data_IF_605503859582
#
_entry.id   IF_605503859582
#
_cell.length_a   1.000
_cell.length_b   1.000
_cell.length_c   1.000
_cell.angle_alpha   90.00
_cell.angle_beta   90.00
_cell.angle_gamma   90.00
#
_symmetry.space_group_name_H-M   'P 1'
#
loop_
_entity.id
_entity.type
_entity.pdbx_description
1 polymer ?
#
# COMPACT_ATOMS: atom_id res chain seq x y z
N UNK A 1 1.70 -10.46 13.06
CA UNK A 1 1.73 -10.21 14.33
C UNK A 1 1.55 -9.39 15.46
N UNK A 2 2.25 -8.05 14.64
CA UNK A 2 2.65 -6.90 15.59
C UNK A 2 1.68 -5.95 15.56
N UNK A 3 0.54 -6.46 14.57
CA UNK A 3 -0.90 -5.97 14.67
C UNK A 3 -1.36 -5.81 15.58
N UNK A 4 -1.46 -7.19 15.85
CA UNK A 4 -2.42 -8.20 16.74
C UNK A 4 -1.99 -7.46 18.15
N UNK A 5 -0.81 -7.23 18.82
CA UNK A 5 -0.20 -7.13 20.09
C UNK A 5 -0.35 -5.94 20.27
N UNK A 6 -0.51 -4.84 19.43
CA UNK A 6 -0.49 -3.17 19.41
C UNK A 6 -2.05 -3.07 19.56
N UNK A 7 -2.76 -3.65 19.09
CA UNK A 7 -4.13 -3.87 19.53
C UNK A 7 -4.38 -3.97 21.23
N UNK A 8 -3.66 -5.41 21.55
CA UNK A 8 -3.47 -6.09 23.13
C UNK A 8 -3.30 -4.54 23.90
N UNK A 9 -2.36 -4.10 23.63
CA UNK A 9 -1.67 -2.60 24.50
C UNK A 9 -2.55 -1.60 24.21
N UNK A 10 -3.06 -1.68 23.56
CA UNK A 10 -4.36 -0.13 23.73
C UNK A 10 -5.43 -0.67 24.56
N UNK A 11 -6.08 -1.78 25.01
CA UNK A 11 -6.86 -2.04 25.70
C UNK A 11 -6.78 -2.73 27.10
N UNK A 12 -5.21 -2.81 27.42
CA UNK A 12 -4.63 -2.90 28.61
C UNK A 12 -4.41 -1.73 29.56
N UNK A 13 -4.98 -1.37 29.82
CA UNK A 13 -4.63 -0.30 31.09
C UNK A 13 -4.83 -0.36 32.16
N UNK A 14 -4.36 0.42 32.89
CA UNK A 14 -4.31 0.31 35.11
C UNK A 14 -5.97 0.93 35.19
N UNK A 15 -6.72 0.38 35.67
CA UNK A 15 -7.85 0.81 36.21
C UNK A 15 -7.38 2.01 37.47
N UNK A 16 -7.65 3.18 37.56
CA UNK A 16 -7.27 3.84 39.19
C UNK A 16 -8.43 3.33 40.09
N UNK A 17 -9.15 2.49 39.80
CA UNK A 17 -10.23 2.46 41.20
C UNK A 17 -9.43 0.88 41.56
N UNK A 18 -9.13 -0.08 40.58
CA UNK A 18 -8.91 -1.68 40.88
C UNK A 18 -7.23 -1.56 41.00
N UNK A 19 -6.91 -0.91 40.39
CA UNK A 19 -5.08 -0.33 40.80
C UNK A 19 -4.41 -1.69 40.27
N UNK A 20 -5.02 -2.57 39.18
CA UNK A 20 -4.69 -3.63 38.51
C UNK A 20 -4.81 -3.84 36.89
N UNK A 21 -3.88 -3.95 36.16
CA UNK A 21 -4.54 -4.39 34.46
C UNK A 21 -5.29 -4.53 34.23
N UNK A 22 -6.68 -4.28 33.62
CA UNK A 22 -7.66 -4.76 33.39
C UNK A 22 -8.16 -4.68 32.01
N UNK A 23 -9.11 -5.67 31.33
CA UNK A 23 -9.60 -5.19 30.05
C UNK A 23 -10.28 -4.26 30.19
N UNK A 24 -10.37 -3.29 29.14
CA UNK A 24 -11.26 -2.06 28.98
C UNK A 24 -12.70 -2.38 27.60
N UNK A 25 -13.42 -1.87 27.69
CA UNK A 25 -14.49 -2.66 26.80
C UNK A 25 -15.24 -0.64 26.34
N UNK A 26 -15.49 -0.85 25.05
CA UNK A 26 -15.85 0.26 24.51
C UNK A 26 -17.06 0.28 24.32
N UNK A 27 -17.78 1.40 25.13
CA UNK A 27 -19.42 1.08 24.69
C UNK A 27 -19.71 2.67 23.50
N UNK A 28 -19.21 1.82 22.29
CA UNK A 28 -19.95 2.95 21.32
C UNK A 28 -21.06 3.92 21.01
N UNK A 29 -22.06 3.47 22.02
CA UNK A 29 -23.22 4.80 21.87
C UNK A 29 -22.94 5.58 22.64
N UNK A 30 -22.81 5.15 23.48
CA UNK A 30 -22.35 6.35 24.82
C UNK A 30 -20.55 7.10 24.43
N UNK A 31 -19.61 6.69 23.23
CA UNK A 31 -18.62 7.13 23.61
C UNK A 31 -17.92 6.77 24.77
N UNK A 32 -17.89 5.11 25.47
CA UNK A 32 -17.21 5.74 26.68
C UNK A 32 -16.23 4.33 27.06
N UNK A 33 -15.23 4.48 27.12
CA UNK A 33 -14.17 3.65 27.94
C UNK A 33 -14.05 2.94 29.20
N UNK A 34 -14.78 1.43 29.40
CA UNK A 34 -15.24 1.02 30.53
C UNK A 34 -14.36 0.15 31.12
N UNK A 35 -14.08 -0.08 32.42
CA UNK A 35 -12.98 -0.69 33.09
C UNK A 35 -14.15 -2.05 33.27
N UNK A 36 -13.87 -3.30 32.55
CA UNK A 36 -14.91 -4.58 32.85
C UNK A 36 -15.42 -5.01 34.54
N UNK A 37 -14.53 -5.17 35.04
CA UNK A 37 -14.17 -5.57 36.61
C UNK A 37 -14.51 -4.45 37.64
N UNK A 38 -14.41 -3.14 37.69
CA UNK A 38 -15.85 -2.38 38.29
C UNK A 38 -16.34 -1.50 37.59
N UNK A 39 -16.25 -1.05 36.36
CA UNK A 39 -17.18 -0.22 35.68
C UNK A 39 -17.25 0.80 35.83
N UNK A 40 -16.20 1.37 35.99
CA UNK A 40 -15.65 2.72 36.11
C UNK A 40 -15.67 3.39 34.62
N UNK A 41 -16.13 4.52 34.58
CA UNK A 41 -15.74 4.79 32.92
C UNK A 41 -14.44 5.35 32.82
N UNK A 42 -13.23 5.47 32.57
CA UNK A 42 -11.54 5.69 32.42
C UNK A 42 -11.63 6.84 31.46
N UNK A 43 -12.17 6.76 29.72
CA UNK A 43 -12.54 7.95 29.26
C UNK A 43 -13.89 7.93 28.46
N UNK A 44 -14.18 9.34 28.66
CA UNK A 44 -15.93 9.35 27.83
C UNK A 44 -15.22 10.02 26.37
N UNK A 45 -16.33 10.10 25.82
CA UNK A 45 -16.21 11.11 24.51
C UNK A 45 -15.13 10.67 23.65
N UNK A 46 -14.44 9.53 23.76
CA UNK A 46 -14.00 8.49 22.86
C UNK A 46 -13.70 8.77 21.43
N UNK A 47 -13.33 8.76 20.68
CA UNK A 47 -13.46 9.14 19.20
C UNK A 47 -13.76 7.57 18.47
N UNK A 48 -14.75 7.56 18.09
CA UNK A 48 -15.01 6.20 16.66
C UNK A 48 -14.30 6.13 15.59
N UNK A 49 -12.96 4.99 16.39
CA UNK A 49 -11.88 4.75 14.71
C UNK A 49 -12.59 3.47 14.29
N UNK A 50 -13.81 3.32 14.55
CA UNK A 50 -14.74 1.90 13.83
C UNK A 50 -14.83 2.64 12.24
N UNK A 51 -15.49 1.57 11.24
CA UNK A 51 -16.12 2.07 10.05
C UNK A 51 -16.54 3.24 10.24
N UNK A 52 -16.09 4.10 9.00
CA UNK A 52 -16.78 5.26 8.73
C UNK A 52 -18.18 4.81 8.36
N UNK A 53 -19.25 5.89 8.87
CA UNK A 53 -20.58 6.07 9.04
C UNK A 53 -21.07 5.82 7.75
N UNK A 54 -21.70 4.25 6.84
CA UNK A 54 -21.76 4.59 5.84
C UNK A 54 -22.94 5.16 5.13
N UNK A 55 -23.70 6.11 4.81
CA UNK A 55 -24.91 6.16 4.15
C UNK A 55 -25.02 5.97 3.04
N UNK A 56 -25.98 5.02 3.25
CA UNK A 56 -26.47 4.08 1.84
C UNK A 56 -27.12 4.76 0.67
N UNK A 57 -26.94 6.41 0.71
CA UNK A 57 -27.13 6.33 -0.43
C UNK A 57 -25.99 6.99 -1.50
N UNK A 58 -24.63 6.51 -0.73
CA UNK A 58 -23.59 6.08 -1.51
C UNK A 58 -23.45 5.16 -2.76
N UNK A 59 -24.24 4.39 -2.67
CA UNK A 59 -24.69 2.89 -4.19
C UNK A 59 -23.88 3.45 -5.34
N UNK A 60 -24.76 4.70 -5.49
CA UNK A 60 -24.42 5.45 -6.70
C UNK A 60 -22.81 6.25 -6.91
N UNK A 61 -22.09 5.76 -7.97
CA UNK A 61 -20.90 5.98 -7.67
C UNK A 61 -19.97 7.09 -8.02
N UNK A 62 -21.39 8.05 -8.12
CA UNK A 62 -20.98 9.87 -8.10
C UNK A 62 -21.93 10.25 -6.97
N UNK A 63 -22.19 9.44 -5.54
CA UNK A 63 -22.33 10.48 -4.49
C UNK A 63 -21.03 11.01 -3.64
N UNK A 64 -21.16 12.33 -3.88
CA UNK A 64 -19.93 12.67 -2.92
C UNK A 64 -19.98 12.65 -1.56
N UNK A 65 -19.38 11.52 -1.08
CA UNK A 65 -19.79 11.98 0.81
C UNK A 65 -19.46 13.30 1.62
N UNK A 66 -19.95 13.76 1.75
CA UNK A 66 -19.04 15.27 2.78
C UNK A 66 -18.66 14.72 3.66
N UNK A 67 -18.57 13.53 4.69
CA UNK A 67 -17.65 12.75 5.62
C UNK A 67 -16.70 12.53 5.46
N UNK A 68 -16.32 12.27 3.89
CA UNK A 68 -15.21 11.57 3.37
C UNK A 68 -14.01 12.73 2.73
N UNK A 69 -13.72 13.00 4.53
CA UNK A 69 -12.19 13.99 4.33
C UNK A 69 -10.73 13.29 4.13
N UNK A 70 -10.76 12.22 3.19
CA UNK A 70 -9.56 11.50 2.53
C UNK A 70 -9.40 11.09 1.41
N UNK A 71 -8.59 10.85 0.62
CA UNK A 71 -8.61 10.07 -0.44
C UNK A 71 -7.75 8.72 -0.18
N UNK A 72 -8.18 7.81 -1.03
CA UNK A 72 -7.32 5.95 -0.90
C UNK A 72 -5.48 6.18 -0.76
N UNK A 73 -5.10 6.07 0.20
CA UNK A 73 -3.34 6.07 0.08
C UNK A 73 -2.63 4.99 -0.64
N UNK A 74 -2.03 5.08 -1.26
CA UNK A 74 -1.27 3.96 -1.80
C UNK A 74 0.14 4.18 -0.89
N UNK A 75 0.50 2.90 0.27
CA UNK A 75 1.49 2.92 0.72
C UNK A 75 3.20 2.60 0.28
N UNK A 76 2.66 2.19 -1.12
CA UNK A 76 4.19 1.96 -2.10
C UNK A 76 4.90 2.77 -2.54
N UNK A 77 3.87 4.48 -2.44
CA UNK A 77 4.04 5.83 -3.16
C UNK A 77 4.99 6.29 -2.13
N UNK A 78 5.37 7.23 -2.52
CA UNK A 78 6.30 8.23 -1.67
C UNK A 78 4.71 9.12 -1.04
N UNK A 79 5.43 8.98 0.12
CA UNK A 79 3.93 9.92 0.99
C UNK A 79 2.69 9.51 0.56
N UNK A 80 2.50 8.27 0.43
CA UNK A 80 1.05 7.58 0.36
C UNK A 80 0.76 8.17 -0.86
N UNK A 81 1.61 8.66 -1.94
CA UNK A 81 0.76 8.84 -3.18
C UNK A 81 -0.06 10.17 -3.32
N UNK A 82 -0.18 10.82 -2.22
CA UNK A 82 -0.63 12.35 -2.35
C UNK A 82 -0.41 13.73 -3.34
N UNK A 83 -1.34 13.90 -4.25
CA UNK A 83 -1.38 14.23 -5.27
C UNK A 83 -3.09 14.57 -6.00
N UNK A 84 -3.26 15.82 -6.07
CA UNK A 84 -4.65 16.34 -6.57
C UNK A 84 -4.20 17.05 -7.72
N UNK A 85 -4.86 16.39 -8.33
CA UNK A 85 -5.66 16.68 -9.90
C UNK A 85 -6.73 17.98 -10.06
N UNK A 86 -6.27 18.84 -10.63
CA UNK A 86 -6.70 19.94 -11.34
C UNK A 86 -7.62 19.89 -12.48
N UNK A 87 -9.17 19.43 -11.84
CA UNK A 87 -10.16 19.13 -13.00
C UNK A 87 -10.79 20.06 -13.55
N UNK A 88 -11.31 19.77 -14.99
CA UNK A 88 -11.86 20.83 -15.49
C UNK A 88 -13.61 20.68 -15.31
N UNK A 89 -14.11 21.55 -14.34
CA UNK A 89 -15.90 21.56 -14.36
C UNK A 89 -16.14 22.45 -15.77
N UNK A 90 -17.89 22.03 -15.06
CA UNK A 90 -18.56 22.63 -16.01
C UNK A 90 -18.96 24.12 -16.33
N UNK A 91 -18.47 25.33 -15.39
CA UNK A 91 -18.32 26.71 -15.39
C UNK A 91 -16.98 26.97 -15.68
N UNK A 92 -16.14 25.96 -15.95
CA UNK A 92 -14.27 26.25 -15.53
C UNK A 92 -14.04 26.99 -16.97
N UNK A 93 -13.09 28.30 -16.73
CA UNK A 93 -12.35 28.96 -17.53
C UNK A 93 -11.16 28.81 -18.01
N UNK A 94 -10.78 29.14 -19.23
CA UNK A 94 -9.07 29.29 -19.32
C UNK A 94 -8.40 29.03 -18.57
N UNK A 95 -8.44 30.04 -17.31
CA UNK A 95 -7.47 29.44 -16.07
C UNK A 95 -7.63 28.05 -15.77
N UNK A 96 -8.22 27.37 -15.98
CA UNK A 96 -8.15 25.90 -15.24
C UNK A 96 -7.58 24.62 -16.25
N UNK A 97 -7.80 25.31 -17.17
CA UNK A 97 -6.90 24.67 -18.66
C UNK A 97 -5.54 24.90 -18.55
N UNK A 98 -5.43 26.41 -18.51
CA UNK A 98 -3.62 26.71 -18.11
C UNK A 98 -2.74 26.62 -16.43
N UNK A 99 -4.09 25.67 -15.51
CA UNK A 99 -3.45 25.29 -14.06
C UNK A 99 -3.11 23.66 -14.87
N UNK A 100 -3.80 23.27 -15.15
CA UNK A 100 -3.86 21.37 -15.45
C UNK A 100 -2.47 21.44 -16.71
N UNK A 101 -2.17 22.58 -17.75
CA UNK A 101 -1.04 22.38 -18.57
C UNK A 101 0.13 22.74 -17.29
N UNK A 102 0.38 23.26 -16.36
CA UNK A 102 1.41 23.98 -15.69
C UNK A 102 1.05 22.36 -14.71
N UNK A 103 0.41 21.75 -14.10
CA UNK A 103 0.37 20.85 -13.50
C UNK A 103 1.03 19.50 -14.05
N UNK A 104 0.42 19.57 -15.11
CA UNK A 104 1.24 18.31 -15.95
C UNK A 104 2.87 18.23 -16.56
N UNK A 105 3.03 19.73 -16.09
CA UNK A 105 4.60 19.83 -16.55
C UNK A 105 5.21 19.44 -14.89
N UNK A 106 4.72 19.79 -13.84
CA UNK A 106 4.88 18.95 -12.56
C UNK A 106 5.94 17.88 -12.66
N UNK A 107 7.25 17.78 -11.79
CA UNK A 107 7.84 16.47 -11.79
C UNK A 107 7.06 15.95 -10.50
N UNK A 108 6.57 15.12 -11.04
CA UNK A 108 5.95 13.81 -10.05
C UNK A 108 7.21 12.77 -9.70
N UNK A 109 7.55 12.40 -8.94
CA UNK A 109 9.09 11.64 -9.06
C UNK A 109 8.28 9.97 -8.47
N UNK A 110 7.23 9.88 -8.54
CA UNK A 110 6.80 8.40 -8.31
C UNK A 110 5.88 8.02 -9.76
N UNK A 111 5.94 9.05 -10.84
CA UNK A 111 5.75 9.00 -12.30
C UNK A 111 6.06 7.59 -12.53
N UNK A 112 7.02 6.91 -12.28
CA UNK A 112 8.31 6.30 -12.84
C UNK A 112 7.08 5.05 -12.34
N UNK A 113 6.60 4.90 -10.38
CA UNK A 113 6.30 4.06 -10.12
C UNK A 113 4.92 3.75 -10.37
N UNK A 114 4.00 4.51 -10.51
CA UNK A 114 2.57 4.58 -11.09
C UNK A 114 2.76 3.93 -12.18
N UNK A 115 3.41 4.48 -13.39
CA UNK A 115 3.48 3.79 -14.78
C UNK A 115 3.75 2.31 -14.59
N UNK A 116 4.81 1.52 -14.07
CA UNK A 116 4.76 0.57 -13.66
C UNK A 116 3.63 -0.45 -13.06
N UNK A 117 3.26 -0.10 -11.68
CA UNK A 117 2.31 -0.69 -11.10
C UNK A 117 1.33 -0.65 -11.87
N UNK A 118 0.57 0.48 -13.37
CA UNK A 118 -0.16 -0.26 -13.63
C UNK A 118 -0.29 -0.88 -15.12
N UNK A 119 1.37 -1.03 -15.54
CA UNK A 119 1.65 -1.88 -15.92
C UNK A 119 1.83 -3.82 -15.62
N UNK A 120 1.93 -3.64 -14.63
CA UNK A 120 2.07 -4.82 -13.72
C UNK A 120 0.77 -5.33 -13.87
N UNK A 121 -0.44 -4.50 -13.60
CA UNK A 121 -1.82 -5.08 -13.21
C UNK A 121 -2.29 -5.09 -14.16
N UNK A 122 -2.21 -4.26 -15.46
CA UNK A 122 -1.95 -5.07 -16.81
C UNK A 122 -2.01 -6.40 -16.91
N UNK A 123 -0.95 -6.64 -16.87
CA UNK A 123 -0.23 -7.72 -17.26
C UNK A 123 -1.06 -9.42 -15.99
N UNK A 124 -1.22 -8.61 -14.80
CA UNK A 124 -1.73 -9.68 -14.06
C UNK A 124 -3.22 -9.84 -14.12
N UNK A 125 -4.14 -8.53 -14.60
CA UNK A 125 -5.24 -8.89 -14.96
C UNK A 125 -5.80 -10.17 -16.22
N UNK A 126 -4.57 -9.88 -17.34
CA UNK A 126 -4.83 -10.79 -18.35
C UNK A 126 -4.12 -11.74 -17.76
N UNK A 127 -3.81 -12.61 -16.89
CA UNK A 127 -3.21 -13.89 -16.43
C UNK A 127 -4.18 -14.09 -15.47
N UNK A 128 -5.24 -13.42 -15.03
CA UNK A 128 -6.44 -13.80 -13.83
C UNK A 128 -5.99 -13.97 -12.99
N UNK A 129 -4.80 -13.16 -12.43
CA UNK A 129 -4.34 -13.29 -11.14
C UNK A 129 -4.85 -12.31 -10.05
N UNK A 130 -4.53 -13.21 -8.79
CA UNK A 130 -5.39 -12.32 -7.91
C UNK A 130 -4.51 -11.37 -7.00
N UNK A 131 -5.71 -10.15 -6.34
CA UNK A 131 -4.82 -8.87 -6.51
C UNK A 131 -3.80 -9.04 -5.45
N UNK A 132 -3.93 -10.01 -4.31
CA UNK A 132 -2.54 -10.35 -3.29
C UNK A 132 -1.32 -10.18 -3.78
N UNK A 133 -1.55 -10.99 -5.30
CA UNK A 133 0.23 -11.43 -6.13
C UNK A 133 0.38 -10.21 -6.81
N UNK A 134 -0.70 -9.21 -7.10
CA UNK A 134 -0.25 -7.88 -7.57
C UNK A 134 0.27 -7.02 -6.74
N UNK A 135 -0.16 -6.98 -5.31
CA UNK A 135 0.40 -6.35 -4.27
C UNK A 135 1.68 -6.42 -4.26
N UNK A 136 1.92 -7.97 -3.93
CA UNK A 136 3.66 -8.17 -3.77
C UNK A 136 4.12 -8.37 -5.04
N UNK A 137 4.06 -7.99 -6.38
CA UNK A 137 4.84 -7.64 -7.64
C UNK A 137 5.07 -6.38 -7.18
N UNK A 138 4.20 -5.23 -7.01
CA UNK A 138 4.60 -3.82 -6.61
C UNK A 138 5.33 -3.62 -5.81
N UNK A 139 5.02 -4.17 -4.66
CA UNK A 139 6.14 -4.34 -3.58
C UNK A 139 7.47 -5.09 -3.71
N UNK A 140 7.94 -6.18 -4.81
CA UNK A 140 9.09 -6.17 -5.50
C UNK A 140 9.85 -5.00 -6.64
N UNK A 141 9.00 -4.78 -7.11
CA UNK A 141 9.08 -3.76 -7.87
C UNK A 141 9.54 -2.03 -7.31
N UNK A 142 8.97 -2.09 -6.60
CA UNK A 142 9.27 -0.47 -5.36
C UNK A 142 10.79 -1.12 -4.79
N UNK A 143 11.34 -1.97 -4.65
CA UNK A 143 12.21 -2.64 -3.85
C UNK A 143 13.36 -2.46 -4.45
N UNK A 144 13.15 -3.00 -5.47
CA UNK A 144 14.20 -2.16 -6.94
C UNK A 144 15.05 -1.46 -7.32
N UNK A 145 13.52 -0.81 -7.82
CA UNK A 145 13.62 0.85 -8.49
C UNK A 145 14.17 2.13 -7.31
N UNK A 146 14.31 1.34 -5.76
CA UNK A 146 15.31 2.56 -5.00
C UNK A 146 16.42 2.20 -5.00
N UNK A 147 17.17 0.73 -5.11
CA UNK A 147 18.19 0.71 -5.93
C UNK A 147 18.91 0.80 -6.43
N UNK A 148 18.61 1.93 -7.01
CA UNK A 148 18.96 2.56 -8.51
C UNK A 148 19.46 1.65 -9.95
N UNK A 149 19.53 0.36 -9.85
CA UNK A 149 20.54 -0.89 -10.45
C UNK A 149 19.60 -1.19 -11.40
N UNK A 150 18.24 -0.38 -11.70
CA UNK A 150 17.16 -1.01 -13.13
C UNK A 150 17.94 -0.16 -14.28
N UNK A 151 18.39 0.42 -14.20
CA UNK A 151 19.03 1.35 -15.56
C UNK A 151 19.77 0.35 -16.60
N UNK A 152 19.45 0.64 -18.08
CA UNK A 152 19.80 -0.29 -18.90
C UNK A 152 18.97 -1.43 -19.51
N UNK A 153 18.19 -2.05 -18.50
CA UNK A 153 17.41 -2.99 -18.66
C UNK A 153 15.77 -2.40 -19.16
N UNK A 154 15.03 -3.11 -20.08
CA UNK A 154 13.70 -3.11 -20.91
C UNK A 154 12.68 -2.87 -19.32
N UNK A 155 11.93 -2.15 -19.23
CA UNK A 155 11.07 -1.79 -18.03
C UNK A 155 10.18 -3.20 -18.63
N UNK A 156 9.59 -3.38 -19.52
CA UNK A 156 8.78 -5.01 -19.48
C UNK A 156 9.31 -5.82 -18.81
N UNK A 157 10.42 -6.11 -19.54
CA UNK A 157 10.94 -7.18 -18.52
C UNK A 157 11.46 -7.39 -16.95
N UNK A 158 11.63 -6.35 -16.52
CA UNK A 158 11.39 -6.14 -14.59
C UNK A 158 9.72 -6.42 -14.64
N UNK A 159 8.89 -5.92 -14.82
CA UNK A 159 7.39 -5.63 -14.32
C UNK A 159 7.49 -7.15 -14.68
N UNK A 160 7.54 -7.71 -15.50
CA UNK A 160 7.14 -9.70 -15.99
C UNK A 160 8.18 -10.39 -15.13
N UNK A 161 9.43 -10.10 -14.62
CA UNK A 161 10.34 -10.52 -13.48
C UNK A 161 9.67 -10.44 -12.48
N UNK A 162 9.23 -9.00 -12.13
CA UNK A 162 8.41 -9.20 -10.58
C UNK A 162 7.71 -9.78 -10.54
N UNK A 163 6.57 -9.72 -11.46
CA UNK A 163 4.96 -10.58 -11.72
C UNK A 163 5.53 -12.34 -11.24
N UNK A 164 6.78 -12.60 -11.43
CA UNK A 164 6.86 -13.91 -12.23
C UNK A 164 7.27 -14.63 -10.52
N UNK A 165 8.03 -13.46 -9.83
CA UNK A 165 8.85 -13.74 -8.48
C UNK A 165 7.75 -13.70 -7.68
N UNK A 166 6.51 -12.63 -7.35
CA UNK A 166 5.48 -12.82 -6.94
C UNK A 166 4.83 -13.83 -6.46
N UNK A 167 4.41 -14.49 -8.00
CA UNK A 167 4.03 -15.83 -8.35
C UNK A 167 4.22 -16.95 -7.32
N UNK A 168 5.49 -17.03 -7.47
CA UNK A 168 6.12 -18.21 -6.77
C UNK A 168 6.48 -17.84 -4.72
N UNK A 169 6.13 -16.34 -4.79
CA UNK A 169 6.19 -16.05 -3.60
C UNK A 169 4.79 -16.59 -2.48
N UNK A 170 3.52 -16.69 -3.52
CA UNK A 170 2.42 -16.54 -2.95
C UNK A 170 1.79 -17.99 -3.65
N UNK A 171 2.62 -19.24 -3.55
CA UNK A 171 2.79 -20.54 -3.91
C UNK A 171 1.51 -20.86 -5.15
N UNK A 172 1.77 -19.68 -5.99
CA UNK A 172 1.13 -19.57 -7.38
C UNK A 172 2.18 -20.09 -8.35
N UNK A 173 2.94 -20.93 -8.66
CA UNK A 173 3.62 -20.59 -9.49
C UNK A 173 3.32 -20.36 -10.77
N UNK A 174 3.81 -19.51 -11.88
CA UNK A 174 3.80 -19.60 -13.65
C UNK A 174 5.00 -19.94 -14.19
N UNK A 175 5.09 -20.24 -15.03
CA UNK A 175 6.11 -20.33 -15.77
C UNK A 175 6.59 -19.02 -17.04
N UNK A 176 7.85 -18.81 -17.44
CA UNK A 176 7.95 -17.88 -17.96
C UNK A 176 7.08 -17.77 -19.50
N UNK A 177 6.63 -18.71 -20.01
CA UNK A 177 6.33 -18.77 -21.54
C UNK A 177 4.91 -18.35 -20.64
N UNK A 178 4.02 -18.74 -19.95
CA UNK A 178 2.80 -17.44 -19.91
C UNK A 178 2.88 -16.44 -19.31
N UNK A 179 4.23 -16.12 -18.93
CA UNK A 179 4.26 -14.39 -18.41
C UNK A 179 4.79 -13.84 -19.55
N UNK A 180 5.65 -14.36 -20.42
CA UNK A 180 6.39 -13.80 -21.86
C UNK A 180 5.00 -13.60 -22.73
N UNK A 181 3.70 -14.26 -22.70
CA UNK A 181 2.63 -14.06 -23.60
C UNK A 181 1.74 -12.84 -23.31
N UNK A 182 1.99 -12.17 -22.06
CA UNK A 182 1.35 -11.11 -21.67
C UNK A 182 2.11 -9.51 -21.55
N UNK A 183 3.16 -10.04 -21.79
CA UNK A 183 4.65 -8.99 -21.46
C UNK A 183 4.81 -8.58 -23.11
N UNK A 184 4.35 -7.14 -23.21
CA UNK A 184 4.78 -6.46 -24.19
C UNK A 184 6.20 -6.88 -25.25
N UNK A 185 6.98 -6.76 -25.94
CA UNK A 185 8.09 -6.96 -26.35
C UNK A 185 9.59 -7.31 -25.50
N UNK A 186 9.46 -8.50 -25.17
CA UNK A 186 9.92 -9.01 -24.00
C UNK A 186 10.08 -10.87 -24.61
N UNK A 187 11.18 -11.29 -24.10
CA UNK A 187 11.30 -12.77 -24.35
C UNK A 187 11.72 -13.48 -23.04
N UNK A 188 11.62 -14.88 -22.93
CA UNK A 188 12.11 -15.67 -21.93
C UNK A 188 13.36 -15.24 -21.56
N UNK A 189 13.99 -15.16 -22.18
CA UNK A 189 15.47 -15.06 -21.74
C UNK A 189 15.99 -13.87 -21.29
N UNK A 190 15.24 -12.83 -21.46
CA UNK A 190 15.10 -11.42 -20.81
C UNK A 190 14.90 -11.66 -19.52
N UNK A 191 13.25 -12.19 -19.17
CA UNK A 191 13.03 -12.03 -18.07
C UNK A 191 13.62 -13.08 -17.22
N UNK A 192 14.15 -14.21 -18.02
CA UNK A 192 14.93 -15.07 -16.88
C UNK A 192 16.49 -14.26 -16.45
N UNK A 193 16.71 -13.48 -17.17
CA UNK A 193 17.91 -12.28 -16.61
C UNK A 193 17.69 -11.20 -15.33
N UNK A 194 16.47 -10.79 -15.60
CA UNK A 194 15.98 -10.00 -14.94
C UNK A 194 15.22 -10.74 -13.70
N UNK A 195 15.04 -12.04 -13.46
CA UNK A 195 14.83 -12.42 -12.61
C UNK A 195 15.99 -13.00 -11.61
N UNK A 196 16.68 -13.13 -12.60
CA UNK A 196 18.61 -13.70 -11.61
C UNK A 196 18.91 -12.42 -10.75
N UNK A 197 18.77 -11.45 -11.34
CA UNK A 197 19.15 -9.49 -11.16
C UNK A 197 18.39 -9.40 -9.79
N UNK A 198 17.06 -9.52 -10.08
CA UNK A 198 16.00 -9.01 -8.80
C UNK A 198 16.37 -10.12 -7.79
N UNK A 199 16.52 -11.72 -7.78
CA UNK A 199 16.47 -12.19 -6.64
C UNK A 199 17.52 -11.71 -5.45
N UNK A 200 18.83 -11.42 -6.71
CA UNK A 200 20.11 -11.32 -6.11
C UNK A 200 19.90 -9.55 -5.09
N UNK A 201 19.28 -8.72 -5.81
CA UNK A 201 18.81 -7.68 -5.25
C UNK A 201 18.03 -7.92 -4.06
N UNK A 202 17.21 -8.42 -4.12
CA UNK A 202 16.09 -8.52 -2.93
C UNK A 202 16.91 -9.43 -1.47
N UNK A 203 18.02 -10.14 -1.68
CA UNK A 203 18.87 -11.12 -1.19
C UNK A 203 19.61 -10.24 -0.35
N UNK A 204 20.35 -9.31 -1.19
CA UNK A 204 20.98 -8.11 -0.39
C UNK A 204 20.40 -6.90 0.23
N UNK A 205 18.80 -6.70 -0.16
CA UNK A 205 18.16 -6.23 0.67
C UNK A 205 18.12 -6.78 2.24
N UNK A 206 17.38 -7.79 1.90
CA UNK A 206 17.21 -8.93 3.19
C UNK A 206 18.64 -8.88 4.29
N UNK A 207 19.62 -8.97 3.61
CA UNK A 207 20.88 -8.66 4.72
C UNK A 207 21.06 -7.56 4.95
N UNK A 208 21.06 -6.84 4.38
CA UNK A 208 21.51 -5.24 4.59
C UNK A 208 20.42 -4.79 5.83
N UNK A 209 19.04 -5.43 5.56
CA UNK A 209 18.37 -5.57 7.05
C UNK A 209 18.28 -6.08 8.01
N UNK A 210 18.85 -7.43 8.12
CA UNK A 210 19.44 -8.16 9.34
C UNK A 210 20.60 -7.97 9.98
N UNK A 211 21.54 -6.94 8.89
CA UNK A 211 22.79 -6.21 9.72
C UNK A 211 22.40 -4.93 10.09
N UNK A 212 21.11 -4.50 9.80
CA UNK A 212 20.71 -3.20 10.56
C UNK A 212 20.34 -3.25 11.82
N UNK A 213 19.50 -4.43 11.68
CA UNK A 213 19.10 -4.37 13.20
C UNK A 213 20.08 -5.67 14.38
N UNK A 214 21.51 -5.84 14.14
CA UNK A 214 22.17 -6.20 15.05
C UNK A 214 23.08 -5.06 15.32
N UNK A 215 23.20 -3.86 14.83
CA UNK A 215 23.98 -2.28 15.14
C UNK A 215 22.81 -1.47 16.04
N UNK A 216 22.37 -2.14 17.31
CA UNK A 216 22.10 -1.09 18.23
C UNK A 216 23.51 -0.94 19.69
N UNK A 217 24.25 -0.67 19.16
CA UNK A 217 25.50 -0.61 20.62
C UNK A 217 24.28 0.24 21.75
N UNK A 218 24.63 -0.54 22.73
CA UNK A 218 24.05 0.27 23.59
C UNK A 218 22.47 0.27 24.35
N UNK A 219 22.04 -0.95 24.75
CA UNK A 219 21.49 -0.93 25.88
C UNK A 219 22.07 -1.56 27.20
#
# INVERSE_FOLDING_TARGET
>A
MDSQKQLAHRFTQMCENCQIPTTLVEDHSAGDLICTNCGLVLEARTIDESTEWRTFSNSDGNSQDPSRVGGPTNPLLRDGGLSTVIGKGDSSGSAATALARLQHRGSNPDRNLISAFSAIGEMADRLGLVPTIKDRANENYRDIAEHKSIRGRSASAIHAACLYIACRQEDRPRTFKEICSVARDTNTREIGRCFSFITKALHNKLQNELNQHTLRPGD
#
